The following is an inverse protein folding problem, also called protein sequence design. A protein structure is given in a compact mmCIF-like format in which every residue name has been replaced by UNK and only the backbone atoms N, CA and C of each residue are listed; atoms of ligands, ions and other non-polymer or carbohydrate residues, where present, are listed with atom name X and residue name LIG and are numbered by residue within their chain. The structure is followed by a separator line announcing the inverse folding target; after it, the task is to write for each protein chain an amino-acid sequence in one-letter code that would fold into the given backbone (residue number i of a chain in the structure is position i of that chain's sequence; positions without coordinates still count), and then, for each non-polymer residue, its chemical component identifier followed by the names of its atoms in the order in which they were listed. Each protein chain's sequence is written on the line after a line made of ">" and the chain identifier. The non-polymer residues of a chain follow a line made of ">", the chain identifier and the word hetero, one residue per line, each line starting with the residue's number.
data_IF_191635477444
#
_entry.id   IF_191635477444
#
_cell.length_a   1.000
_cell.length_b   1.000
_cell.length_c   1.000
_cell.angle_alpha   90.00
_cell.angle_beta   90.00
_cell.angle_gamma   90.00
#
_symmetry.space_group_name_H-M   'P 1'
#
loop_
_entity.id
_entity.type
_entity.pdbx_description
1 polymer ?
#
# COMPACT_ATOMS: atom_id res chain seq x y z
N UNK A 1 -68.82 40.79 1.48
CA UNK A 1 -67.92 41.28 2.13
C UNK A 1 -67.33 40.31 3.13
N UNK A 2 -65.90 40.00 2.46
CA UNK A 2 -64.58 40.05 1.69
C UNK A 2 -63.83 38.62 1.05
N UNK A 3 -63.82 38.24 0.26
CA UNK A 3 -62.73 37.60 -0.67
C UNK A 3 -61.44 37.74 0.01
N UNK A 4 -61.04 36.48 0.29
CA UNK A 4 -59.40 36.99 0.61
C UNK A 4 -58.45 35.77 0.53
N UNK A 5 -58.43 35.50 -1.47
CA UNK A 5 -56.81 35.08 -1.77
C UNK A 5 -55.85 33.86 -0.89
N UNK A 6 -56.64 32.71 -1.90
CA UNK A 6 -55.62 31.44 -1.65
C UNK A 6 -54.95 30.86 -2.90
N UNK A 7 -54.15 32.18 -3.39
CA UNK A 7 -53.69 32.00 -4.90
C UNK A 7 -51.96 32.00 -4.50
N UNK A 8 -51.11 32.11 -3.39
CA UNK A 8 -50.48 32.71 -3.66
C UNK A 8 -48.73 31.80 -3.55
N UNK A 9 -48.85 30.37 -3.06
CA UNK A 9 -47.88 29.33 -3.46
C UNK A 9 -47.66 28.97 -5.26
N UNK A 10 -49.23 28.45 -5.64
CA UNK A 10 -48.74 26.88 -6.86
C UNK A 10 -48.10 28.25 -8.48
N UNK A 11 -48.41 29.69 -8.15
CA UNK A 11 -47.96 30.59 -8.77
C UNK A 11 -46.20 30.09 -8.93
N UNK A 12 -45.61 30.33 -7.53
CA UNK A 12 -43.94 30.36 -7.63
C UNK A 12 -43.57 29.31 -8.29
N UNK A 13 -43.92 27.84 -8.34
CA UNK A 13 -43.22 26.67 -9.08
C UNK A 13 -43.15 26.75 -10.36
N UNK A 14 -44.20 27.18 -11.23
CA UNK A 14 -44.98 27.39 -12.43
C UNK A 14 -43.97 28.85 -12.67
N UNK A 15 -43.95 30.08 -11.39
CA UNK A 15 -43.24 30.86 -12.48
C UNK A 15 -41.57 30.27 -12.43
N UNK A 16 -41.31 29.44 -11.68
CA UNK A 16 -39.60 29.16 -11.61
C UNK A 16 -39.44 28.16 -13.04
N UNK A 17 -40.63 27.31 -13.15
CA UNK A 17 -40.59 26.63 -14.51
C UNK A 17 -40.44 26.87 -15.95
N UNK A 18 -41.30 28.12 -15.19
CA UNK A 18 -41.29 29.41 -16.63
C UNK A 18 -39.90 30.09 -16.76
N UNK A 19 -39.33 30.45 -16.08
CA UNK A 19 -37.80 30.81 -15.70
C UNK A 19 -37.36 30.26 -15.83
N UNK A 20 -36.85 28.76 -15.80
CA UNK A 20 -36.00 27.70 -16.24
C UNK A 20 -36.25 27.63 -18.14
N UNK A 21 -37.55 27.01 -17.91
CA UNK A 21 -38.21 26.99 -19.76
C UNK A 21 -37.73 28.80 -20.50
N UNK A 22 -37.83 29.76 -20.31
CA UNK A 22 -37.84 30.94 -21.04
C UNK A 22 -35.52 31.19 -20.42
N UNK A 23 -35.62 30.75 -20.11
CA UNK A 23 -33.54 30.74 -19.63
C UNK A 23 -33.58 29.69 -20.46
N UNK A 24 -34.11 28.62 -20.84
CA UNK A 24 -33.15 27.56 -22.05
C UNK A 24 -33.63 27.50 -22.83
N UNK A 25 -34.51 28.62 -23.71
CA UNK A 25 -35.25 28.61 -24.53
C UNK A 25 -34.20 29.69 -25.09
N UNK A 26 -33.91 30.42 -24.70
CA UNK A 26 -32.86 32.12 -24.53
C UNK A 26 -31.24 31.57 -24.66
N UNK A 27 -30.64 30.23 -23.97
CA UNK A 27 -29.38 29.61 -23.87
C UNK A 27 -29.54 28.81 -25.26
N UNK A 28 -30.03 28.04 -25.70
CA UNK A 28 -30.03 26.71 -26.65
C UNK A 28 -31.78 27.18 -27.35
N UNK A 29 -31.70 27.60 -28.64
CA UNK A 29 -33.10 27.91 -29.16
C UNK A 29 -33.05 27.02 -30.27
N UNK A 30 -34.30 26.50 -30.19
CA UNK A 30 -34.88 25.56 -31.00
C UNK A 30 -34.93 24.41 -30.39
N UNK A 31 -34.68 24.18 -29.02
CA UNK A 31 -34.50 22.58 -28.22
C UNK A 31 -36.09 22.58 -27.39
N UNK A 32 -36.51 21.59 -27.21
CA UNK A 32 -37.16 21.13 -26.31
C UNK A 32 -36.75 20.74 -24.58
N UNK A 33 -37.26 21.87 -24.09
CA UNK A 33 -36.37 22.14 -22.48
C UNK A 33 -37.01 20.90 -21.58
N UNK A 34 -37.69 19.91 -21.92
CA UNK A 34 -38.08 18.52 -21.18
C UNK A 34 -36.84 17.68 -22.07
N UNK A 35 -36.77 17.58 -23.68
CA UNK A 35 -35.86 16.67 -23.78
C UNK A 35 -34.52 16.60 -23.86
N UNK A 36 -34.16 18.41 -23.25
CA UNK A 36 -33.10 18.47 -23.17
C UNK A 36 -32.49 18.46 -21.61
N UNK A 37 -33.24 18.62 -20.97
CA UNK A 37 -32.86 18.37 -19.77
C UNK A 37 -33.29 16.49 -19.02
N UNK A 38 -33.76 15.80 -20.10
CA UNK A 38 -33.79 14.39 -19.92
C UNK A 38 -32.17 13.64 -20.67
N UNK A 39 -31.70 14.74 -21.52
CA UNK A 39 -30.57 14.14 -22.28
C UNK A 39 -29.64 14.51 -21.22
N UNK A 40 -29.28 15.83 -20.40
CA UNK A 40 -28.11 15.71 -19.23
C UNK A 40 -28.58 14.77 -18.21
N UNK A 41 -29.27 14.54 -18.29
CA UNK A 41 -29.92 13.09 -16.89
C UNK A 41 -29.13 12.08 -17.42
N UNK A 42 -29.54 11.46 -18.64
CA UNK A 42 -28.93 10.67 -18.98
C UNK A 42 -27.73 10.51 -19.48
N UNK A 43 -27.03 11.75 -19.98
CA UNK A 43 -25.33 11.86 -19.90
C UNK A 43 -24.82 11.30 -18.72
N UNK A 44 -25.77 11.99 -17.48
CA UNK A 44 -24.52 11.93 -16.24
C UNK A 44 -24.19 10.96 -15.97
N UNK A 45 -22.82 10.64 -15.65
CA UNK A 45 -22.28 9.71 -15.04
C UNK A 45 -22.35 8.93 -13.37
N UNK A 46 -23.70 9.93 -12.64
CA UNK A 46 -24.13 9.25 -11.92
C UNK A 46 -25.44 8.62 -11.83
N UNK A 47 -25.33 8.34 -10.88
CA UNK A 47 -27.17 7.64 -11.17
C UNK A 47 -28.42 8.35 -10.34
N UNK A 48 -28.91 8.13 -11.69
CA UNK A 48 -30.37 9.50 -11.09
C UNK A 48 -31.08 8.79 -11.05
N UNK A 49 -32.09 8.83 -9.62
CA UNK A 49 -33.40 7.71 -10.09
C UNK A 49 -34.34 8.54 -9.79
N UNK A 50 -35.87 8.69 -9.79
CA UNK A 50 -36.81 8.48 -8.59
C UNK A 50 -37.55 7.56 -8.05
N UNK A 51 -38.82 8.08 -7.40
CA UNK A 51 -38.61 7.08 -6.43
C UNK A 51 -40.72 8.13 -6.00
N UNK A 52 -41.46 7.47 -6.10
CA UNK A 52 -42.60 8.00 -5.13
C UNK A 52 -42.23 7.78 -3.69
N UNK A 53 -43.35 8.31 -2.58
CA UNK A 53 -42.97 8.28 -1.25
C UNK A 53 -43.50 7.00 -0.51
N UNK A 54 -44.04 5.97 -1.43
CA UNK A 54 -44.11 4.57 -1.15
C UNK A 54 -42.94 4.12 -1.76
N UNK A 55 -41.79 4.79 -1.59
CA UNK A 55 -40.32 3.91 -2.07
C UNK A 55 -40.23 3.16 -3.57
N UNK A 56 -41.40 3.49 -4.62
CA UNK A 56 -41.23 2.69 -5.75
C UNK A 56 -40.63 3.26 -7.02
N UNK A 57 -39.80 2.96 -7.37
CA UNK A 57 -38.87 3.78 -8.84
C UNK A 57 -39.78 3.99 -9.85
N UNK A 58 -39.81 5.63 -10.08
CA UNK A 58 -40.72 5.89 -11.00
C UNK A 58 -39.56 6.29 -12.34
N UNK A 59 -38.26 6.61 -12.27
CA UNK A 59 -37.32 7.13 -13.51
C UNK A 59 -36.08 6.77 -12.89
N UNK A 60 -35.04 6.00 -13.81
CA UNK A 60 -34.16 5.27 -13.92
C UNK A 60 -33.01 5.54 -15.60
N UNK A 61 -32.11 6.58 -14.98
CA UNK A 61 -31.44 7.04 -16.29
C UNK A 61 -30.13 5.78 -16.91
N UNK A 62 -29.69 6.06 -17.36
CA UNK A 62 -28.40 4.84 -18.14
C UNK A 62 -27.47 5.04 -17.38
N UNK A 63 -27.11 5.84 -16.32
CA UNK A 63 -26.27 5.43 -15.12
C UNK A 63 -26.48 4.18 -14.33
N UNK A 64 -27.88 4.40 -13.59
CA UNK A 64 -28.25 3.64 -13.05
C UNK A 64 -28.33 2.44 -13.13
N UNK A 65 -28.47 2.23 -14.89
CA UNK A 65 -28.29 0.77 -15.61
C UNK A 65 -26.84 0.07 -15.29
N UNK A 66 -25.99 0.59 -15.70
CA UNK A 66 -24.55 0.49 -15.43
C UNK A 66 -23.94 0.41 -13.92
N UNK A 67 -24.76 1.31 -13.19
CA UNK A 67 -24.42 0.87 -11.64
C UNK A 67 -24.45 -0.22 -10.82
N UNK A 68 -25.97 -0.26 -11.48
CA UNK A 68 -26.88 -1.47 -10.42
C UNK A 68 -27.01 -2.70 -11.38
N UNK A 69 -26.63 -2.58 -12.67
CA UNK A 69 -26.71 -3.90 -13.54
C UNK A 69 -28.38 -4.49 -13.72
N UNK A 70 -29.43 -3.57 -13.69
CA UNK A 70 -30.60 -3.30 -13.99
C UNK A 70 -31.40 -2.42 -15.21
N UNK A 71 -32.19 -2.85 -16.08
CA UNK A 71 -32.39 -2.21 -17.12
C UNK A 71 -33.71 -0.86 -16.38
N UNK A 72 -34.19 0.06 -16.85
CA UNK A 72 -35.20 0.61 -16.79
C UNK A 72 -36.52 -0.29 -16.81
N UNK A 73 -36.74 -1.05 -17.77
CA UNK A 73 -37.69 -1.64 -17.59
C UNK A 73 -37.91 -3.64 -16.17
N UNK A 74 -36.90 -2.91 -15.87
CA UNK A 74 -36.90 -3.94 -14.89
C UNK A 74 -37.02 -3.04 -13.56
N UNK A 75 -36.27 -1.99 -13.26
CA UNK A 75 -36.45 -1.38 -12.31
C UNK A 75 -37.80 -0.30 -11.85
N UNK A 76 -37.67 0.01 -12.98
CA UNK A 76 -39.10 1.34 -13.29
C UNK A 76 -40.35 0.48 -12.51
N UNK A 77 -41.03 0.90 -11.69
CA UNK A 77 -42.29 0.49 -10.91
C UNK A 77 -42.04 -0.81 -9.37
N UNK A 78 -40.81 -1.07 -9.07
CA UNK A 78 -40.19 -1.76 -8.20
C UNK A 78 -39.65 -0.74 -7.02
N UNK A 79 -39.64 -1.94 -6.14
CA UNK A 79 -39.67 -1.00 -4.76
C UNK A 79 -38.13 -1.01 -4.78
N UNK A 80 -37.68 0.30 -4.33
CA UNK A 80 -36.29 0.80 -4.27
C UNK A 80 -35.27 -0.07 -3.16
N UNK A 81 -36.24 -1.05 -2.08
CA UNK A 81 -35.42 -1.79 -1.24
C UNK A 81 -34.85 -2.77 -2.06
N UNK A 82 -35.02 -3.17 -3.60
CA UNK A 82 -34.41 -4.00 -3.99
C UNK A 82 -32.51 -3.91 -4.61
N UNK A 83 -32.36 -2.77 -4.22
CA UNK A 83 -31.42 -2.43 -4.30
C UNK A 83 -30.41 -2.47 -2.82
N UNK A 84 -31.00 -3.02 -1.37
CA UNK A 84 -30.77 -2.42 -0.12
C UNK A 84 -30.16 -3.89 0.20
N UNK A 85 -28.93 -3.88 1.06
CA UNK A 85 -28.55 -5.88 1.71
C UNK A 85 -29.65 -5.23 2.90
N UNK A 86 -30.04 -6.83 2.60
CA UNK A 86 -31.11 -7.36 3.91
C UNK A 86 -30.65 -7.06 5.14
N UNK A 87 -29.33 -6.51 6.00
CA UNK A 87 -29.27 -6.12 6.93
C UNK A 87 -29.27 -3.97 6.99
N UNK A 88 -29.62 -3.48 5.92
CA UNK A 88 -29.84 -2.32 5.81
C UNK A 88 -31.31 -1.75 5.24
N UNK A 89 -32.55 -2.45 5.53
CA UNK A 89 -33.26 -2.31 4.68
C UNK A 89 -34.10 -1.26 5.71
N UNK A 90 -33.79 -1.08 6.68
CA UNK A 90 -34.08 0.38 7.81
C UNK A 90 -33.58 1.72 7.20
N UNK A 91 -32.79 1.61 6.55
CA UNK A 91 -32.56 3.22 5.96
C UNK A 91 -33.16 3.77 5.30
N UNK A 92 -34.20 2.78 4.92
CA UNK A 92 -35.21 3.41 3.50
C UNK A 92 -36.14 4.13 4.56
N UNK A 93 -37.26 3.48 5.03
CA UNK A 93 -38.03 3.87 6.02
C UNK A 93 -37.66 5.24 6.80
N UNK A 94 -36.26 5.56 7.44
CA UNK A 94 -35.54 6.50 7.57
C UNK A 94 -35.11 8.12 6.60
N UNK A 95 -34.65 7.45 5.46
CA UNK A 95 -34.93 8.48 4.56
C UNK A 95 -36.08 8.90 4.06
N UNK A 96 -37.04 8.03 3.80
CA UNK A 96 -38.16 8.44 3.51
C UNK A 96 -38.93 9.16 4.67
N UNK A 97 -39.06 9.49 6.16
CA UNK A 97 -38.93 10.00 7.08
C UNK A 97 -38.69 11.12 6.60
N UNK A 98 -37.75 11.84 6.37
CA UNK A 98 -36.60 12.59 6.44
C UNK A 98 -37.46 14.06 4.98
N UNK A 99 -37.27 12.94 4.24
CA UNK A 99 -37.87 13.57 2.77
C UNK A 99 -39.26 13.97 2.98
N UNK A 100 -40.40 13.15 3.37
CA UNK A 100 -41.15 13.83 3.86
C UNK A 100 -41.67 14.95 4.90
N UNK A 101 -40.94 14.78 5.65
CA UNK A 101 -40.63 16.31 6.49
C UNK A 101 -39.63 17.32 5.40
N UNK A 102 -39.88 16.98 3.92
CA UNK A 102 -39.22 18.22 3.21
C UNK A 102 -37.32 18.47 3.38
N UNK A 103 -36.83 17.77 4.08
CA UNK A 103 -35.19 17.50 4.59
C UNK A 103 -34.52 16.80 3.12
N UNK A 104 -33.47 17.10 3.29
CA UNK A 104 -32.70 16.78 2.28
C UNK A 104 -31.79 15.37 3.33
N UNK A 105 -31.06 14.98 2.42
CA UNK A 105 -30.23 13.59 3.12
C UNK A 105 -29.22 14.09 1.95
N UNK A 106 -27.91 14.48 2.79
CA UNK A 106 -26.48 15.21 1.92
C UNK A 106 -26.04 13.42 2.30
N UNK A 107 -24.79 13.36 1.35
CA UNK A 107 -23.43 12.44 1.59
C UNK A 107 -23.74 11.52 3.08
N UNK A 108 -24.77 10.92 2.02
CA UNK A 108 -24.86 9.47 2.87
C UNK A 108 -24.15 8.32 2.23
N UNK A 109 -23.26 8.24 3.19
CA UNK A 109 -22.27 6.71 2.33
C UNK A 109 -22.83 5.14 2.94
N UNK A 110 -23.28 4.42 1.96
CA UNK A 110 -24.05 3.21 2.31
C UNK A 110 -23.53 2.04 0.86
N UNK A 111 -23.90 0.65 1.22
CA UNK A 111 -24.12 -0.29 0.68
C UNK A 111 -25.09 -0.51 -0.42
N UNK A 112 -25.03 -1.09 -1.43
CA UNK A 112 -26.36 -1.23 -2.35
C UNK A 112 -25.96 -3.13 -2.84
N UNK A 113 -26.25 -3.55 -3.18
CA UNK A 113 -26.60 -4.98 -3.92
C UNK A 113 -27.24 -4.47 -5.45
N UNK A 114 -26.20 -4.93 -6.28
CA UNK A 114 -26.49 -5.09 -7.69
C UNK A 114 -27.15 -5.86 -8.02
N UNK A 115 -27.79 -6.42 -9.40
CA UNK A 115 -28.72 -7.61 -10.17
C UNK A 115 -27.93 -8.78 -9.58
N UNK A 116 -26.71 -9.05 -10.13
CA UNK A 116 -25.57 -10.20 -9.78
C UNK A 116 -25.36 -10.66 -8.29
N UNK A 117 -26.28 -9.82 -7.18
CA UNK A 117 -25.59 -10.15 -6.15
C UNK A 117 -24.41 -9.35 -5.67
N UNK A 118 -23.38 -8.69 -6.10
CA UNK A 118 -22.28 -8.22 -5.96
C UNK A 118 -22.73 -6.51 -4.80
N UNK A 119 -22.17 -6.25 -4.09
CA UNK A 119 -22.27 -4.96 -3.22
C UNK A 119 -21.09 -3.64 -3.72
N UNK A 120 -22.04 -2.48 -3.59
CA UNK A 120 -21.33 -1.11 -3.96
C UNK A 120 -21.18 -0.39 -2.90
N UNK A 121 -20.01 0.07 -2.68
CA UNK A 121 -19.89 1.36 -1.88
C UNK A 121 -20.56 2.39 -2.82
N UNK A 122 -21.58 3.33 -2.45
CA UNK A 122 -21.84 4.48 -3.12
C UNK A 122 -22.16 5.34 -1.92
N UNK A 123 -21.84 6.64 -2.54
CA UNK A 123 -22.55 7.90 -1.68
C UNK A 123 -23.88 8.46 -2.14
N UNK A 124 -24.89 9.08 -1.54
CA UNK A 124 -26.21 9.21 -2.01
C UNK A 124 -26.19 10.47 -1.39
N UNK A 125 -27.36 11.21 -2.41
CA UNK A 125 -27.81 12.64 -2.14
C UNK A 125 -29.01 12.52 -2.78
N UNK A 126 -30.22 12.50 -1.56
CA UNK A 126 -31.28 12.30 -1.80
C UNK A 126 -32.63 13.86 -1.70
N UNK A 127 -33.13 14.15 -1.99
CA UNK A 127 -33.83 15.41 -2.20
C UNK A 127 -35.45 15.30 -3.00
N UNK A 128 -35.93 15.98 -1.85
CA UNK A 128 -37.76 15.79 -1.78
C UNK A 128 -38.04 16.95 -3.44
N UNK A 129 -38.76 15.94 -4.57
CA UNK A 129 -39.54 16.09 -5.57
C UNK A 129 -40.98 17.34 -5.16
N UNK A 130 -40.95 18.37 -5.32
CA UNK A 130 -42.13 19.01 -5.43
C UNK A 130 -43.07 19.02 -6.50
N UNK A 131 -44.67 18.81 -6.31
CA UNK A 131 -45.55 19.05 -7.42
C UNK A 131 -45.43 21.08 -7.30
N UNK A 132 -46.28 21.42 -8.46
CA UNK A 132 -46.41 22.72 -8.59
C UNK A 132 -47.08 23.57 -7.81
N UNK A 133 -47.72 22.90 -6.78
CA UNK A 133 -48.47 23.59 -5.80
C UNK A 133 -47.40 23.50 -4.34
N UNK A 134 -45.82 22.91 -4.42
CA UNK A 134 -44.80 23.01 -3.78
C UNK A 134 -45.31 21.92 -2.23
N UNK A 135 -46.40 20.73 -2.84
CA UNK A 135 -46.25 19.49 -2.00
C UNK A 135 -45.38 18.59 -2.49
N UNK A 136 -44.62 17.98 -1.59
CA UNK A 136 -44.08 16.63 -1.77
C UNK A 136 -44.35 15.32 -2.40
N UNK A 137 -44.09 15.24 -3.71
CA UNK A 137 -44.91 14.07 -4.35
C UNK A 137 -43.85 12.48 -4.60
N UNK A 138 -42.30 12.71 -4.11
CA UNK A 138 -41.60 12.10 -4.15
C UNK A 138 -40.02 11.88 -3.65
N UNK A 139 -39.31 11.75 -4.36
CA UNK A 139 -37.69 11.52 -4.02
C UNK A 139 -36.98 11.74 -5.01
N UNK A 140 -35.82 12.13 -5.24
CA UNK A 140 -34.67 12.20 -6.09
C UNK A 140 -33.73 11.71 -5.77
N UNK A 141 -32.95 11.22 -6.22
CA UNK A 141 -31.76 10.39 -5.83
C UNK A 141 -30.35 10.17 -6.76
N UNK A 142 -29.63 10.76 -6.05
CA UNK A 142 -28.32 10.47 -6.69
C UNK A 142 -27.37 9.67 -6.28
N UNK A 143 -26.74 8.94 -6.75
CA UNK A 143 -26.07 8.07 -6.67
C UNK A 143 -24.58 7.91 -7.21
N UNK A 144 -23.61 8.19 -6.11
CA UNK A 144 -22.17 8.15 -6.90
C UNK A 144 -22.05 6.49 -6.33
N UNK A 145 -21.05 5.98 -7.62
CA UNK A 145 -19.93 4.76 -7.12
C UNK A 145 -18.57 5.14 -6.70
N UNK A 146 -18.29 4.95 -5.17
CA UNK A 146 -17.49 5.58 -4.66
C UNK A 146 -16.52 4.35 -4.05
N UNK A 147 -16.11 3.11 -4.88
CA UNK A 147 -15.81 1.97 -4.22
C UNK A 147 -14.35 2.01 -4.82
N UNK A 148 -14.05 2.75 -5.70
CA UNK A 148 -12.53 2.94 -6.54
C UNK A 148 -12.01 3.87 -5.33
N UNK A 149 -12.28 5.02 -4.91
CA UNK A 149 -12.18 5.73 -4.13
C UNK A 149 -11.54 5.25 -2.73
N UNK A 150 -12.76 4.42 -2.19
CA UNK A 150 -12.44 3.53 -0.58
C UNK A 150 -11.45 2.66 -0.93
N UNK A 151 -11.23 1.56 -2.04
CA UNK A 151 -10.09 0.91 -1.95
C UNK A 151 -8.85 1.70 -2.63
N UNK A 152 -8.72 2.61 -2.97
CA UNK A 152 -7.60 3.65 -2.64
C UNK A 152 -7.32 4.13 -1.57
N UNK A 153 -8.00 4.48 -0.66
CA UNK A 153 -7.95 5.03 0.68
C UNK A 153 -7.63 3.77 1.46
N UNK A 154 -8.21 2.95 1.22
CA UNK A 154 -7.63 1.45 1.84
C UNK A 154 -6.22 1.03 1.88
N UNK A 155 -6.05 1.26 0.06
CA UNK A 155 -4.93 0.57 -0.21
C UNK A 155 -3.72 1.61 0.38
N UNK A 156 -3.78 3.17 0.31
CA UNK A 156 -2.97 4.36 0.66
C UNK A 156 -2.77 3.79 2.37
N UNK A 157 -3.75 3.45 3.45
CA UNK A 157 -3.85 3.45 4.53
C UNK A 157 -2.75 1.76 4.89
N UNK A 158 -2.93 0.96 3.90
CA UNK A 158 -1.72 -0.33 4.39
C UNK A 158 -0.58 0.02 4.03
N UNK A 159 -0.23 0.80 2.91
CA UNK A 159 1.25 1.41 2.74
C UNK A 159 1.45 2.31 3.63
N UNK A 160 0.77 3.02 4.37
CA UNK A 160 1.33 4.07 5.31
C UNK A 160 1.89 2.73 6.46
N UNK A 161 0.68 2.12 7.12
CA UNK A 161 1.06 1.25 8.10
C UNK A 161 2.42 0.36 7.82
N UNK A 162 2.67 -0.27 6.52
CA UNK A 162 4.17 -0.87 6.14
C UNK A 162 5.06 0.31 6.59
N UNK A 163 4.94 1.53 6.03
CA UNK A 163 5.86 2.58 6.36
C UNK A 163 6.42 2.28 7.53
N UNK A 164 5.48 2.75 8.41
CA UNK A 164 5.72 3.35 9.85
C UNK A 164 6.18 1.79 10.52
N UNK A 165 6.16 0.47 10.54
CA UNK A 165 6.50 -0.43 10.48
C UNK A 165 7.77 -0.57 10.22
N UNK A 166 8.23 -0.48 9.51
CA UNK A 166 9.80 -0.40 8.56
C UNK A 166 10.63 0.87 9.17
N UNK A 167 9.88 1.83 9.04
CA UNK A 167 10.77 3.10 9.89
C UNK A 167 10.69 2.53 11.16
N UNK A 168 9.65 1.80 11.99
CA UNK A 168 10.02 1.97 13.27
C UNK A 168 11.18 0.15 13.42
N UNK A 169 11.46 -0.23 12.88
CA UNK A 169 12.42 -1.33 12.48
C UNK A 169 13.61 -1.04 12.70
N UNK A 170 13.57 -0.08 11.33
CA UNK A 170 14.95 1.25 11.27
C UNK A 170 15.61 1.53 12.72
N UNK A 171 15.07 2.40 13.49
CA UNK A 171 15.12 2.81 14.54
C UNK A 171 15.76 1.75 15.28
N UNK A 172 14.97 0.54 15.73
CA UNK A 172 14.82 -0.11 16.79
C UNK A 172 16.42 -0.74 16.61
N UNK A 173 17.09 -1.08 15.03
CA UNK A 173 17.84 -1.70 14.62
C UNK A 173 19.02 -0.65 15.03
N UNK A 174 19.16 0.84 14.60
CA UNK A 174 19.95 2.13 14.82
C UNK A 174 20.51 2.34 16.30
N UNK A 175 19.46 1.94 16.85
CA UNK A 175 19.60 1.69 18.51
C UNK A 175 20.44 1.06 19.05
N UNK A 176 20.31 -0.09 18.16
CA UNK A 176 20.86 -1.32 18.71
C UNK A 176 22.21 -1.53 18.23
N UNK A 177 22.88 -0.85 17.24
CA UNK A 177 24.08 -0.63 16.67
C UNK A 177 24.61 0.34 17.70
N UNK A 178 24.07 1.50 17.69
CA UNK A 178 24.64 2.32 19.26
C UNK A 178 25.36 1.67 20.23
N UNK A 179 24.00 0.96 21.02
CA UNK A 179 24.24 0.02 22.32
C UNK A 179 25.79 -0.60 22.44
N UNK A 180 25.51 -1.16 20.87
CA UNK A 180 26.42 -2.72 20.87
C UNK A 180 27.45 -1.77 20.38
N UNK A 181 28.02 -1.10 19.68
CA UNK A 181 28.99 -0.43 18.97
C UNK A 181 29.69 0.99 20.32
N UNK A 182 29.05 1.18 21.22
CA UNK A 182 29.41 1.46 22.64
C UNK A 182 30.12 0.63 23.59
N UNK A 183 29.88 -0.46 23.90
CA UNK A 183 30.44 -1.43 24.34
C UNK A 183 32.10 -2.15 24.08
N UNK A 184 32.06 -2.25 22.91
CA UNK A 184 33.44 -2.42 22.11
C UNK A 184 34.62 -1.50 21.84
N UNK A 185 34.22 0.15 21.81
CA UNK A 185 34.94 0.93 20.81
C UNK A 185 35.82 1.24 22.29
N UNK A 186 36.99 1.39 21.97
CA UNK A 186 37.78 2.07 22.79
C UNK A 186 38.16 3.44 23.14
N UNK A 187 37.40 4.13 22.06
CA UNK A 187 37.75 5.61 21.70
C UNK A 187 36.75 6.12 20.85
N UNK A 188 36.05 7.69 21.83
CA UNK A 188 35.31 7.96 20.86
C UNK A 188 34.83 8.41 19.52
N UNK A 189 36.40 8.20 19.34
CA UNK A 189 36.50 8.43 17.12
C UNK A 189 36.30 7.21 16.72
N UNK A 190 36.88 5.86 17.44
CA UNK A 190 36.64 4.52 16.81
C UNK A 190 34.83 4.26 16.96
N UNK A 191 34.21 4.73 17.57
CA UNK A 191 32.64 4.78 18.25
C UNK A 191 32.22 5.56 17.04
N UNK A 192 32.84 6.79 17.02
CA UNK A 192 31.69 7.44 15.46
C UNK A 192 32.33 6.79 14.29
N UNK A 193 33.08 6.68 13.92
CA UNK A 193 33.94 6.01 12.58
C UNK A 193 32.89 4.53 12.46
N UNK A 194 32.88 3.32 13.50
CA UNK A 194 32.23 2.51 13.32
C UNK A 194 30.72 2.77 13.13
N UNK A 195 29.96 3.96 13.68
CA UNK A 195 28.94 3.95 13.86
C UNK A 195 28.60 4.52 12.57
N UNK A 196 29.34 5.46 11.97
CA UNK A 196 29.21 6.03 10.51
C UNK A 196 28.87 5.09 9.38
N UNK A 197 29.77 4.08 9.29
CA UNK A 197 30.42 3.22 8.73
C UNK A 197 28.97 2.25 8.27
N UNK A 198 28.49 1.70 9.66
CA UNK A 198 27.28 0.72 9.82
C UNK A 198 25.82 1.37 8.94
N UNK A 199 26.02 3.16 9.79
CA UNK A 199 24.72 3.76 9.34
C UNK A 199 24.70 3.54 7.51
N UNK A 200 25.94 3.85 6.92
CA UNK A 200 25.93 4.12 5.75
C UNK A 200 25.33 2.37 5.04
N UNK A 201 26.15 1.50 5.16
CA UNK A 201 25.84 0.10 5.20
C UNK A 201 24.19 -0.16 5.30
N UNK A 202 23.86 0.14 5.75
CA UNK A 202 22.49 0.69 6.58
C UNK A 202 21.51 1.32 5.08
N UNK A 203 21.70 2.51 5.14
CA UNK A 203 21.52 3.05 4.18
C UNK A 203 20.88 2.64 2.65
N UNK A 204 22.33 2.22 2.18
CA UNK A 204 22.55 1.46 1.17
C UNK A 204 21.24 0.10 0.92
N UNK A 205 21.88 -0.53 2.09
CA UNK A 205 20.61 -1.71 1.99
C UNK A 205 19.25 -1.42 1.95
N UNK A 206 19.13 -0.23 2.52
CA UNK A 206 17.51 0.04 3.04
C UNK A 206 17.12 1.34 1.21
N UNK A 207 17.96 1.70 0.80
CA UNK A 207 17.78 1.87 -1.12
C UNK A 207 17.39 1.36 -1.89
N UNK A 208 18.02 -0.45 -1.36
CA UNK A 208 17.46 -1.67 -2.63
C UNK A 208 16.61 -2.03 -2.07
N UNK A 209 15.55 -1.36 -1.39
CA UNK A 209 14.47 -2.11 -1.06
C UNK A 209 13.27 -0.68 -0.90
N UNK A 210 13.44 0.44 -1.36
CA UNK A 210 13.08 1.24 -1.71
C UNK A 210 12.36 1.40 -2.93
N UNK A 211 10.87 1.31 -2.83
CA UNK A 211 9.82 1.42 -4.44
C UNK A 211 10.97 2.31 -5.31
N UNK A 212 11.06 1.96 -6.72
CA UNK A 212 11.35 2.92 -7.66
C UNK A 212 9.70 3.79 -8.00
N UNK A 213 10.21 5.01 -7.51
CA UNK A 213 8.93 6.04 -8.17
C UNK A 213 8.43 6.25 -9.42
N UNK A 214 9.08 5.47 -10.32
CA UNK A 214 8.97 5.57 -12.02
C UNK A 214 8.19 4.21 -12.58
N UNK A 215 7.06 5.16 -12.75
CA UNK A 215 6.29 4.22 -13.73
C UNK A 215 5.00 3.58 -13.25
N UNK A 216 3.76 3.58 -13.81
CA UNK A 216 2.63 3.21 -13.48
C UNK A 216 2.69 1.34 -12.89
N UNK A 217 3.56 0.77 -12.49
CA UNK A 217 3.36 -0.26 -12.14
C UNK A 217 3.40 -0.05 -10.55
N UNK A 218 2.39 -0.57 -9.55
CA UNK A 218 2.10 -0.51 -8.19
C UNK A 218 3.25 -1.13 -7.55
N UNK A 219 4.15 -1.35 -7.12
CA UNK A 219 4.14 -1.63 -5.89
C UNK A 219 4.18 -3.38 -5.60
N UNK A 220 5.18 -3.56 -6.69
CA UNK A 220 5.70 -5.20 -6.73
C UNK A 220 6.39 -5.42 -4.93
N UNK A 221 6.80 -6.19 -4.47
CA UNK A 221 7.30 -6.22 -3.40
C UNK A 221 8.60 -6.31 -4.08
N UNK A 222 9.77 -5.18 -4.11
CA UNK A 222 10.71 -5.12 -4.00
C UNK A 222 11.85 -6.24 -3.46
N UNK A 223 11.88 -7.57 -3.86
CA UNK A 223 12.98 -8.42 -3.47
C UNK A 223 14.56 -7.74 -3.95
N UNK A 224 15.30 -7.96 -3.48
CA UNK A 224 16.85 -7.85 -4.18
C UNK A 224 17.32 -8.89 -3.92
N UNK A 225 18.45 -9.56 -4.61
CA UNK A 225 19.53 -10.42 -4.53
C UNK A 225 20.35 -10.51 -3.63
N UNK A 226 20.64 -11.60 -3.37
CA UNK A 226 22.05 -11.86 -2.42
C UNK A 226 23.13 -11.49 -3.09
N UNK A 227 23.74 -11.90 -4.47
CA UNK A 227 24.45 -11.21 -5.05
C UNK A 227 24.62 -9.67 -5.11
N UNK A 228 23.34 -8.97 -5.44
CA UNK A 228 23.27 -7.48 -5.38
C UNK A 228 23.95 -6.76 -4.34
N UNK A 229 23.11 -7.93 -2.91
CA UNK A 229 23.50 -6.95 -1.67
C UNK A 229 24.76 -7.15 -1.49
N UNK A 230 25.83 -8.48 -1.47
CA UNK A 230 26.79 -8.61 -1.34
C UNK A 230 27.77 -7.80 -2.14
N UNK A 231 27.39 -7.85 -3.55
CA UNK A 231 28.24 -6.96 -4.23
C UNK A 231 28.21 -5.24 -3.93
N UNK A 232 27.02 -4.05 -3.58
CA UNK A 232 27.04 -3.47 -2.80
C UNK A 232 28.05 -3.22 -1.70
N UNK A 233 27.86 -3.96 -0.54
CA UNK A 233 28.46 -4.24 0.60
C UNK A 233 30.09 -4.65 0.01
N UNK A 234 30.35 -5.35 -0.55
CA UNK A 234 31.92 -5.57 -0.82
C UNK A 234 32.61 -4.93 -1.58
N UNK A 235 32.27 -3.49 -2.58
CA UNK A 235 32.59 -2.97 -3.58
C UNK A 235 33.39 -1.53 -3.29
N UNK A 236 32.79 -1.17 -1.71
CA UNK A 236 34.12 -0.39 -1.10
C UNK A 236 35.39 -1.21 -0.83
N UNK A 237 35.47 -2.66 -0.82
CA UNK A 237 36.70 -3.06 -0.69
C UNK A 237 37.36 -3.12 -2.09
N UNK A 238 37.02 -2.98 -2.91
CA UNK A 238 37.74 -3.43 -3.99
C UNK A 238 38.68 -2.45 -4.66
N UNK A 239 40.35 -3.07 -4.82
CA UNK A 239 41.32 -2.36 -4.72
C UNK A 239 41.43 -1.77 -6.18
N UNK A 240 42.34 -1.25 -6.87
CA UNK A 240 42.18 -0.90 -8.36
C UNK A 240 42.38 -1.97 -9.29
N UNK A 241 43.14 -3.02 -8.86
CA UNK A 241 43.62 -4.17 -9.88
C UNK A 241 42.40 -4.78 -9.97
N UNK A 242 41.85 -5.31 -8.68
CA UNK A 242 40.35 -5.66 -8.91
C UNK A 242 40.60 -6.92 -8.63
N UNK A 243 39.27 -7.87 -8.19
CA UNK A 243 39.53 -9.41 -8.14
C UNK A 243 39.46 -9.67 -6.69
N UNK A 244 39.47 -8.67 -5.86
CA UNK A 244 39.65 -8.79 -4.43
C UNK A 244 38.55 -9.98 -3.76
N UNK A 245 37.38 -9.82 -4.30
CA UNK A 245 36.39 -10.59 -3.80
C UNK A 245 35.69 -11.20 -5.10
N UNK A 246 35.14 -12.23 -5.23
CA UNK A 246 34.37 -13.18 -6.03
C UNK A 246 32.84 -13.47 -5.50
N UNK A 247 31.78 -13.91 -6.21
CA UNK A 247 30.69 -14.21 -6.14
C UNK A 247 30.11 -15.61 -7.24
N UNK A 248 30.05 -16.95 -6.41
CA UNK A 248 29.78 -18.10 -7.24
C UNK A 248 28.61 -18.82 -6.83
N UNK A 249 27.69 -19.36 -7.61
CA UNK A 249 26.64 -20.13 -7.48
C UNK A 249 25.63 -19.22 -7.45
N UNK A 250 24.42 -20.00 -7.01
CA UNK A 250 22.80 -19.83 -7.46
C UNK A 250 22.71 -18.35 -7.05
N UNK A 251 22.46 -17.57 -7.54
CA UNK A 251 21.74 -16.45 -6.52
C UNK A 251 20.32 -16.47 -6.29
N UNK A 252 19.96 -15.38 -5.10
CA UNK A 252 18.46 -15.78 -4.44
C UNK A 252 17.70 -14.37 -3.88
N UNK A 253 16.36 -14.69 -3.99
CA UNK A 253 15.97 -13.43 -3.79
C UNK A 253 15.49 -13.42 -1.93
N UNK A 254 15.84 -11.98 -1.73
CA UNK A 254 15.65 -11.90 -0.26
C UNK A 254 14.42 -10.94 -0.39
N UNK A 255 13.44 -11.25 0.76
CA UNK A 255 12.46 -10.18 1.13
C UNK A 255 12.66 -8.74 1.75
N UNK A 256 12.33 -7.32 1.40
CA UNK A 256 12.85 -6.49 1.81
C UNK A 256 12.88 -6.39 3.38
N UNK A 257 12.14 -6.74 4.66
CA UNK A 257 12.40 -6.78 5.28
C UNK A 257 13.58 -7.76 6.25
N UNK A 258 14.41 -8.42 5.85
CA UNK A 258 15.49 -9.71 6.00
C UNK A 258 16.82 -8.75 5.16
N UNK A 259 16.60 -8.12 4.27
CA UNK A 259 17.84 -7.10 3.28
C UNK A 259 18.56 -6.52 4.63
N UNK A 260 18.07 -5.86 5.03
CA UNK A 260 18.66 -5.01 6.78
C UNK A 260 19.21 -6.04 7.60
N UNK A 261 19.05 -6.94 8.00
CA UNK A 261 19.36 -7.96 8.94
C UNK A 261 20.78 -8.78 8.17
N UNK A 262 20.57 -8.78 7.26
CA UNK A 262 21.96 -9.57 6.11
C UNK A 262 22.80 -8.71 5.72
N UNK A 263 22.42 -7.51 5.53
CA UNK A 263 23.49 -6.60 5.26
C UNK A 263 24.57 -6.08 6.50
N UNK A 264 23.60 -6.02 7.59
CA UNK A 264 24.63 -5.80 8.93
C UNK A 264 25.64 -6.84 9.22
N UNK A 265 25.02 -8.31 8.86
CA UNK A 265 25.66 -9.47 8.88
C UNK A 265 27.41 -9.70 8.14
N UNK A 266 26.44 -9.45 6.82
CA UNK A 266 27.83 -9.01 6.03
C UNK A 266 28.68 -8.23 5.80
N UNK A 267 28.35 -6.87 6.10
CA UNK A 267 29.05 -5.67 6.80
C UNK A 267 29.86 -6.22 7.76
N UNK A 268 29.53 -6.88 8.92
CA UNK A 268 30.48 -7.27 9.83
C UNK A 268 31.38 -7.88 9.13
N UNK A 269 31.35 -9.09 8.49
CA UNK A 269 32.36 -10.09 7.85
C UNK A 269 33.38 -9.30 7.12
N UNK A 270 32.50 -8.41 6.12
CA UNK A 270 33.48 -7.68 5.28
C UNK A 270 34.80 -7.00 6.07
N UNK A 271 34.33 -6.22 7.00
CA UNK A 271 34.87 -5.52 7.82
C UNK A 271 35.81 -6.06 8.62
N UNK A 272 35.51 -7.58 9.20
CA UNK A 272 36.68 -8.26 10.30
C UNK A 272 37.88 -8.88 8.91
N UNK A 273 36.94 -9.13 7.49
CA UNK A 273 37.98 -9.48 6.27
C UNK A 273 39.03 -8.90 6.29
N UNK A 274 38.71 -7.22 6.59
CA UNK A 274 39.63 -6.05 6.15
C UNK A 274 40.54 -5.97 7.31
N UNK A 275 40.07 -5.95 8.55
CA UNK A 275 40.81 -5.32 9.99
C UNK A 275 41.84 -6.68 10.07
N UNK A 276 41.56 -7.59 10.06
CA UNK A 276 42.13 -8.92 10.87
C UNK A 276 41.99 -10.04 9.48
N UNK A 277 41.94 -10.20 8.49
CA UNK A 277 41.73 -11.59 7.63
C UNK A 277 42.32 -11.45 6.33
N UNK A 278 41.53 -11.86 5.12
CA UNK A 278 41.97 -11.93 4.24
C UNK A 278 42.11 -10.38 3.11
N UNK A 279 40.95 -9.63 3.26
CA UNK A 279 41.29 -8.42 2.95
C UNK A 279 42.25 -7.45 3.81
N UNK A 280 43.19 -8.23 4.71
CA UNK A 280 43.95 -7.05 4.97
C UNK A 280 45.11 -6.90 4.45
N UNK A 281 45.85 -8.08 3.47
CA UNK A 281 46.52 -8.30 3.09
C UNK A 281 46.80 -8.20 1.61
N UNK A 282 47.50 -7.73 0.57
CA UNK A 282 47.66 -7.65 -0.91
C UNK A 282 47.60 -8.93 -1.35
N UNK A 283 47.73 -10.13 -1.16
CA UNK A 283 47.62 -11.38 -1.61
C UNK A 283 46.00 -11.89 -1.52
N UNK A 284 45.81 -11.67 -0.14
CA UNK A 284 44.69 -12.20 0.34
C UNK A 284 43.26 -11.83 -0.49
N UNK A 285 42.64 -12.92 -0.55
CA UNK A 285 41.26 -13.22 -1.61
C UNK A 285 39.95 -13.60 -0.54
N UNK A 286 38.34 -12.95 -1.03
CA UNK A 286 37.62 -13.29 -0.44
C UNK A 286 36.26 -13.82 -1.63
N UNK A 287 36.18 -15.20 -1.38
CA UNK A 287 35.19 -15.97 -2.26
C UNK A 287 33.96 -16.76 -1.50
N UNK A 288 32.91 -15.87 -1.75
CA UNK A 288 31.56 -15.95 -1.59
C UNK A 288 30.75 -17.06 -2.46
N UNK A 289 30.34 -18.36 -2.37
CA UNK A 289 29.83 -19.21 -2.80
C UNK A 289 27.97 -19.24 -2.06
N UNK A 290 27.31 -19.26 -3.44
CA UNK A 290 25.73 -19.57 -2.76
C UNK A 290 25.56 -20.80 -3.27
N UNK A 291 24.45 -21.71 -2.69
CA UNK A 291 24.28 -22.52 -3.19
C UNK A 291 22.69 -23.28 -2.42
N UNK A 292 22.05 -23.50 -3.56
CA UNK A 292 20.84 -24.22 -3.15
C UNK A 292 20.54 -25.91 -3.28
N UNK A 293 19.89 -26.02 -1.75
CA UNK A 293 19.90 -27.46 -1.36
C UNK A 293 18.23 -27.29 -1.07
N UNK A 294 17.69 -29.36 -1.21
CA UNK A 294 16.36 -29.68 -0.71
C UNK A 294 15.79 -28.50 0.16
N UNK A 295 16.34 -28.48 1.36
CA UNK A 295 15.47 -28.13 2.53
C UNK A 295 16.09 -26.60 3.07
N UNK A 296 17.15 -25.99 2.36
CA UNK A 296 18.37 -24.83 3.02
C UNK A 296 19.03 -24.13 1.67
N UNK A 297 18.98 -22.81 1.90
CA UNK A 297 20.14 -22.26 0.93
C UNK A 297 21.77 -22.23 2.31
N UNK A 298 22.56 -22.15 1.60
CA UNK A 298 23.88 -22.10 2.21
C UNK A 298 24.61 -21.17 1.46
N UNK A 299 25.44 -20.25 2.27
CA UNK A 299 25.83 -19.07 1.78
C UNK A 299 27.44 -19.46 3.03
N UNK A 300 28.88 -19.51 1.64
CA UNK A 300 29.95 -20.39 2.00
C UNK A 300 30.89 -18.89 1.92
N UNK A 301 31.41 -18.29 2.71
CA UNK A 301 32.73 -17.06 2.82
C UNK A 301 33.57 -17.67 3.26
N UNK A 302 34.78 -17.74 2.49
CA UNK A 302 35.64 -18.47 2.29
C UNK A 302 37.14 -17.47 2.24
N UNK A 303 37.75 -17.19 2.99
CA UNK A 303 38.71 -15.93 3.12
C UNK A 303 40.21 -16.72 3.05
N UNK A 304 41.07 -16.69 2.00
CA UNK A 304 42.23 -17.73 1.54
C UNK A 304 43.50 -16.55 1.33
N UNK A 305 44.79 -17.03 1.72
CA UNK A 305 45.90 -16.31 1.42
C UNK A 305 46.28 -15.48 2.78
N UNK A 306 45.43 -15.89 3.39
CA UNK A 306 45.96 -14.74 5.07
C UNK A 306 46.26 -15.73 5.52
N UNK A 307 47.45 -15.53 6.49
CA UNK A 307 48.28 -15.94 7.57
C UNK A 307 46.85 -15.44 8.77
N UNK A 308 46.20 -16.34 9.34
CA UNK A 308 45.07 -16.00 10.23
C UNK A 308 46.44 -15.39 11.60
N UNK A 309 45.85 -14.44 12.41
CA UNK A 309 46.91 -13.55 13.26
C UNK A 309 45.82 -14.39 14.25
N UNK A 310 46.35 -15.66 14.90
CA UNK A 310 46.07 -16.71 15.79
C UNK A 310 44.70 -16.21 16.51
N UNK A 311 43.61 -17.03 16.45
CA UNK A 311 42.30 -16.36 17.38
C UNK A 311 42.49 -16.47 18.68
N UNK A 312 42.84 -15.18 19.19
CA UNK A 312 42.58 -14.86 20.75
C UNK A 312 40.86 -15.60 20.64
N UNK A 313 40.66 -16.19 21.05
CA UNK A 313 39.48 -16.83 21.74
C UNK A 313 38.95 -15.58 22.40
N UNK A 314 38.70 -14.41 22.23
CA UNK A 314 38.44 -13.74 22.75
C UNK A 314 36.78 -13.75 23.99
N UNK A 315 37.30 -14.47 24.91
CA UNK A 315 35.80 -14.64 25.64
C UNK A 315 35.16 -13.46 25.65
N UNK A 316 35.45 -12.86 25.56
CA UNK A 316 34.98 -11.40 25.63
C UNK A 316 33.45 -11.03 23.87
N UNK A 317 32.05 -11.34 24.22
CA UNK A 317 31.58 -11.25 23.27
C UNK A 317 31.18 -9.82 22.55
N UNK A 318 31.72 -9.96 21.49
CA UNK A 318 32.05 -8.30 20.90
C UNK A 318 30.91 -8.24 19.57
N UNK A 319 31.00 -7.16 19.06
CA UNK A 319 29.78 -6.67 18.21
C UNK A 319 29.15 -7.93 17.17
N UNK A 320 30.29 -7.94 16.33
CA UNK A 320 30.30 -9.13 15.38
C UNK A 320 29.45 -10.51 16.12
N UNK A 321 29.71 -11.01 17.21
CA UNK A 321 29.30 -12.22 17.79
C UNK A 321 27.60 -11.83 18.24
N UNK A 322 27.45 -10.84 18.56
CA UNK A 322 25.77 -10.49 19.03
C UNK A 322 24.45 -10.28 17.93
N UNK A 323 25.50 -9.57 17.31
CA UNK A 323 24.63 -9.09 16.05
C UNK A 323 24.63 -10.66 14.98
N UNK A 324 25.55 -11.66 15.02
CA UNK A 324 25.02 -12.36 14.37
C UNK A 324 23.85 -13.71 15.03
N UNK A 325 24.30 -13.62 16.09
CA UNK A 325 23.27 -14.70 17.09
C UNK A 325 21.87 -13.84 16.64
N UNK A 326 21.90 -12.49 16.57
CA UNK A 326 20.30 -11.81 16.46
C UNK A 326 19.68 -12.17 14.97
N UNK A 327 20.78 -12.17 14.02
CA UNK A 327 20.16 -12.56 12.59
C UNK A 327 19.85 -14.13 12.50
N UNK A 328 20.92 -15.38 13.46
CA UNK A 328 20.87 -16.57 13.03
C UNK A 328 19.48 -16.78 13.75
N UNK A 329 19.14 -16.39 14.76
CA UNK A 329 17.95 -16.55 15.67
C UNK A 329 16.74 -15.83 14.94
N UNK A 330 16.56 -14.48 14.15
CA UNK A 330 15.71 -13.87 13.20
C UNK A 330 15.28 -14.74 11.96
N UNK A 331 16.41 -15.33 11.24
CA UNK A 331 16.10 -15.97 10.14
C UNK A 331 16.22 -18.28 10.63
N UNK A 332 16.04 -18.02 11.52
CA UNK A 332 16.38 -20.00 12.11
C UNK A 332 17.44 -20.54 11.46
N UNK A 333 18.75 -19.65 11.54
CA UNK A 333 19.74 -20.03 9.98
C UNK A 333 20.65 -20.83 11.17
N UNK A 334 21.58 -21.43 10.92
CA UNK A 334 22.68 -21.91 11.41
C UNK A 334 24.42 -21.43 10.97
N UNK A 335 25.23 -21.40 11.72
CA UNK A 335 26.25 -20.97 11.61
C UNK A 335 27.37 -21.61 12.01
N UNK A 336 28.47 -21.76 11.37
CA UNK A 336 29.95 -22.51 11.59
C UNK A 336 31.00 -21.63 11.18
N UNK A 337 31.87 -21.53 12.05
CA UNK A 337 33.31 -21.26 11.82
C UNK A 337 34.59 -21.81 11.79
N UNK A 338 35.40 -22.08 10.81
CA UNK A 338 36.45 -22.92 10.48
C UNK A 338 37.41 -22.10 10.41
N UNK A 339 38.51 -21.88 11.18
CA UNK A 339 39.60 -20.88 10.94
C UNK A 339 41.19 -22.29 10.54
N UNK A 340 41.13 -22.01 9.28
CA UNK A 340 42.17 -22.67 8.27
C UNK A 340 44.15 -22.53 8.12
N UNK A 341 44.79 -23.11 7.97
CA UNK A 341 45.78 -22.44 8.27
C UNK A 341 46.27 -21.43 7.06
N UNK A 342 45.30 -21.02 6.58
CA UNK A 342 45.49 -19.89 4.91
C UNK A 342 44.38 -19.61 5.34
N UNK A 343 43.17 -18.88 5.96
CA UNK A 343 42.83 -18.02 6.52
C UNK A 343 41.07 -18.29 7.07
N UNK A 344 39.85 -18.28 6.84
CA UNK A 344 38.86 -18.26 7.54
C UNK A 344 37.98 -19.09 6.63
N UNK A 345 36.66 -19.98 7.27
CA UNK A 345 35.71 -20.66 6.11
C UNK A 345 34.42 -20.12 7.26
N UNK A 346 33.66 -19.45 6.84
CA UNK A 346 32.03 -19.35 7.35
C UNK A 346 31.41 -19.94 6.87
N UNK A 347 30.01 -20.64 7.01
CA UNK A 347 29.17 -21.29 6.50
C UNK A 347 27.75 -20.92 7.37
N UNK A 348 27.14 -19.82 6.92
CA UNK A 348 25.65 -19.71 6.91
C UNK A 348 24.73 -20.21 6.27
N UNK A 349 23.83 -21.73 6.80
CA UNK A 349 22.57 -22.40 6.25
C UNK A 349 21.60 -21.61 7.23
N UNK A 350 20.75 -21.30 5.88
CA UNK A 350 19.32 -20.96 6.19
C UNK A 350 18.12 -21.64 5.50
N UNK A 351 16.96 -22.05 6.33
CA UNK A 351 15.70 -22.78 5.79
C UNK A 351 15.39 -22.07 4.58
N UNK A 352 14.99 -23.30 4.10
CA UNK A 352 14.58 -22.55 2.09
C UNK A 352 13.58 -21.71 2.27
N UNK A 353 12.48 -21.27 3.01
CA UNK A 353 11.30 -20.66 3.45
C UNK A 353 11.88 -19.21 3.89
N UNK A 354 12.65 -19.49 4.33
CA UNK A 354 13.52 -18.21 5.19
C UNK A 354 14.41 -17.30 3.68
N UNK A 355 14.20 -17.72 2.55
CA UNK A 355 14.26 -16.93 1.27
C UNK A 355 12.78 -16.97 0.60
N UNK A 356 12.57 -15.68 -0.17
CA UNK A 356 11.27 -15.90 -1.11
C UNK A 356 11.97 -16.50 -2.23
N UNK A 357 10.95 -17.67 -2.44
CA UNK A 357 11.95 -18.50 -3.64
C UNK A 357 10.95 -18.10 -4.97
N UNK A 358 11.67 -17.80 -6.29
CA UNK A 358 10.89 -17.16 -7.65
C UNK A 358 9.44 -18.17 -7.67
#
# INVERSE_FOLDING_TARGET
>A
MADRNYDGEGGRAQDRLRQLEAGFAAAQPGHDAAAFLAAIVESSDDAIISKSLQGIITTWNKSAERVFGYTAEEAVGRPITMLIPEDRLDEEPAILARINAGERVDHFETVRRRKDGTFIDISLTISPIRNGEGKIIGASKIARDISDRKRAAEHQDLLLREMHHRVKNLFAITGSIITLAARTAQTPAELATGMKDRLVALSRAHEMTLPSFTGGEAFVAQSTTLFTLLSSLLSPFEDKEGGRWRLHGEDAQISADRVTSLALLFHEYATNAVKYGALSVPEGRLDVTLSSRPDSFEITWLESDAKPKRAVESKETGFGTTLEQMVVRTLNAQVSRDWQPHGLLIRLTVPRDAFAIP
#
